data_IF_012854943502
#
_entry.id   IF_012854943502
#
_cell.length_a   1.000
_cell.length_b   1.000
_cell.length_c   1.000
_cell.angle_alpha   90.00
_cell.angle_beta   90.00
_cell.angle_gamma   90.00
#
_symmetry.space_group_name_H-M   'P 1'
#
loop_
_entity.id
_entity.type
_entity.pdbx_description
1 polymer ?
#
# COMPACT_ATOMS: atom_id res chain seq x y z
N UNK A 1 -4.66 -15.60 0.31
CA UNK A 1 -5.04 -14.30 0.33
C UNK A 1 -3.84 -12.97 0.95
N UNK A 2 -3.11 -12.30 0.40
CA UNK A 2 -2.29 -11.49 1.06
C UNK A 2 -3.38 -10.57 1.83
N UNK A 3 -2.19 -10.57 2.92
CA UNK A 3 -2.55 -9.52 4.37
C UNK A 3 -1.23 -8.59 4.04
N UNK A 4 -1.92 -7.25 3.74
CA UNK A 4 -1.57 -5.96 3.35
C UNK A 4 -1.69 -4.98 4.61
N UNK A 5 -0.38 -4.97 5.30
CA UNK A 5 -0.55 -3.91 6.71
C UNK A 5 -0.58 -1.93 6.00
N UNK A 6 -1.82 -1.60 6.52
CA UNK A 6 -2.36 -0.72 5.74
C UNK A 6 -1.36 0.60 6.47
N UNK A 7 -0.41 1.08 5.61
CA UNK A 7 0.81 2.20 6.25
C UNK A 7 1.68 1.58 7.31
N UNK A 8 1.62 0.53 7.61
CA UNK A 8 2.28 -0.29 8.19
C UNK A 8 1.78 -0.86 9.54
N UNK A 9 0.35 -0.60 9.51
CA UNK A 9 -0.60 -1.06 10.81
C UNK A 9 -0.62 -2.22 10.88
N UNK A 10 -0.51 -3.04 12.02
CA UNK A 10 -0.75 -4.29 12.37
C UNK A 10 -1.82 -4.82 13.60
N UNK A 11 -2.42 -3.89 13.93
CA UNK A 11 -3.12 -3.89 15.29
C UNK A 11 -3.82 -2.77 15.73
N UNK A 12 -4.44 -2.26 14.00
CA UNK A 12 -5.55 -0.87 14.87
C UNK A 12 -4.57 0.15 14.37
N UNK A 13 -4.54 1.35 14.39
CA UNK A 13 -4.40 2.24 13.27
C UNK A 13 -3.54 3.69 14.45
N UNK A 14 -2.37 3.03 13.56
CA UNK A 14 -1.67 3.98 14.79
C UNK A 14 -1.28 5.23 14.40
N UNK A 15 -1.85 6.72 14.14
CA UNK A 15 -1.57 7.45 13.61
C UNK A 15 -0.10 8.43 13.39
N UNK A 16 0.50 8.36 14.80
CA UNK A 16 2.16 8.41 14.95
C UNK A 16 3.07 7.92 14.06
N UNK A 17 2.69 6.31 13.86
CA UNK A 17 3.52 5.20 13.01
C UNK A 17 3.22 5.22 11.28
N UNK A 18 2.16 6.00 11.04
CA UNK A 18 1.82 5.49 9.83
C UNK A 18 2.39 6.02 9.08
N UNK A 19 2.77 5.06 7.70
CA UNK A 19 4.18 5.60 6.71
C UNK A 19 5.77 5.56 7.28
N UNK A 20 5.59 5.58 8.90
CA UNK A 20 7.30 5.21 8.97
C UNK A 20 7.98 4.71 8.60
N UNK A 21 9.06 4.47 8.03
CA UNK A 21 10.28 3.46 7.03
C UNK A 21 10.28 1.98 8.01
N UNK A 22 10.84 2.61 9.32
CA UNK A 22 10.65 1.49 10.51
C UNK A 22 9.25 0.40 10.95
N UNK A 23 8.45 1.24 11.01
CA UNK A 23 7.19 0.30 10.87
C UNK A 23 6.55 -0.16 9.95
N UNK A 24 6.91 0.12 8.97
CA UNK A 24 6.82 -0.68 7.16
C UNK A 24 7.54 -2.08 7.53
N UNK A 25 9.07 -1.98 7.54
CA UNK A 25 9.79 -2.71 7.74
C UNK A 25 9.09 -3.92 8.79
N UNK A 26 8.44 -3.57 9.89
CA UNK A 26 8.19 -4.36 10.53
C UNK A 26 7.21 -5.19 10.78
N UNK A 27 5.78 -4.18 9.87
CA UNK A 27 4.93 -5.44 9.22
C UNK A 27 5.59 -6.06 7.95
N UNK A 28 6.80 -6.29 7.32
CA UNK A 28 7.08 -6.97 6.24
C UNK A 28 7.71 -8.08 6.68
N UNK A 29 8.25 -7.81 7.76
CA UNK A 29 9.49 -8.61 8.54
C UNK A 29 8.33 -9.65 9.54
N UNK A 30 7.12 -9.16 9.71
CA UNK A 30 5.93 -10.32 10.33
C UNK A 30 5.67 -10.86 9.52
N UNK A 31 6.21 -10.76 8.34
CA UNK A 31 5.39 -11.79 6.98
C UNK A 31 4.12 -11.01 6.48
N UNK A 32 3.63 -10.15 6.46
CA UNK A 32 2.76 -8.78 5.92
C UNK A 32 3.29 -8.39 4.94
N UNK A 33 2.61 -7.88 3.86
CA UNK A 33 2.84 -7.08 3.00
C UNK A 33 2.49 -5.94 3.30
N UNK A 34 2.81 -4.48 2.86
CA UNK A 34 2.62 -3.63 3.43
C UNK A 34 2.25 -2.20 2.14
N UNK A 35 0.74 -1.60 2.38
CA UNK A 35 0.78 -0.31 1.37
C UNK A 35 1.63 1.15 2.25
N UNK A 36 1.87 1.87 1.30
CA UNK A 36 2.74 2.79 1.58
C UNK A 36 1.74 3.97 0.52
N UNK A 37 1.86 5.17 1.36
CA UNK A 37 1.89 6.70 0.43
C UNK A 37 3.22 7.12 0.37
N UNK A 38 3.53 7.60 -1.11
CA UNK A 38 4.84 7.92 -1.36
C UNK A 38 4.81 9.31 -2.09
N UNK A 39 5.41 10.46 -1.98
CA UNK A 39 5.76 11.63 -2.65
C UNK A 39 6.53 11.77 -3.61
N UNK A 40 6.95 12.35 -4.60
CA UNK A 40 8.61 12.57 -5.19
C UNK A 40 8.33 14.62 -5.32
N UNK A 41 8.93 15.22 -4.56
CA UNK A 41 8.96 16.68 -4.65
C UNK A 41 10.76 17.11 -5.13
N UNK A 42 11.33 17.11 -3.75
CA UNK A 42 13.21 17.03 -3.67
C UNK A 42 13.67 15.84 -3.44
N UNK A 43 12.96 14.69 -3.73
CA UNK A 43 13.89 13.22 -3.11
C UNK A 43 12.01 12.75 -2.72
N UNK A 44 12.27 11.08 -2.38
CA UNK A 44 11.32 10.34 -1.70
C UNK A 44 11.04 10.74 -0.79
N UNK A 45 9.44 10.80 -0.19
CA UNK A 45 9.04 10.73 0.82
C UNK A 45 7.61 10.46 0.94
N UNK A 46 7.74 9.28 2.38
CA UNK A 46 6.71 8.47 2.93
C UNK A 46 5.53 9.91 3.43
N UNK A 47 4.55 9.33 3.25
CA UNK A 47 3.40 9.91 4.40
C UNK A 47 2.22 10.17 3.74
N UNK A 48 0.92 10.16 4.20
CA UNK A 48 -0.43 10.36 4.09
C UNK A 48 -0.83 11.79 3.51
N UNK A 49 -0.86 12.61 4.29
CA UNK A 49 -1.27 13.84 3.63
C UNK A 49 -0.38 15.20 3.56
N UNK A 50 1.06 14.71 3.33
CA UNK A 50 2.12 15.47 3.02
C UNK A 50 3.31 14.52 3.29
N UNK A 51 4.41 14.99 2.25
CA UNK A 51 5.52 14.14 2.51
C UNK A 51 5.96 14.43 4.15
N UNK A 52 6.70 13.64 4.35
CA UNK A 52 6.96 13.39 6.15
C UNK A 52 8.25 12.46 6.51
N UNK A 53 8.33 11.35 5.64
CA UNK A 53 9.39 11.04 6.45
C UNK A 53 10.48 10.37 4.77
N UNK A 54 11.23 11.30 4.95
CA UNK A 54 12.77 11.36 3.74
C UNK A 54 13.20 9.54 3.34
N UNK A 55 13.18 8.78 2.34
CA UNK A 55 13.86 7.62 2.23
C UNK A 55 14.63 7.54 0.63
N UNK A 56 15.51 6.83 0.94
CA UNK A 56 16.07 6.12 -0.61
C UNK A 56 14.99 5.96 -1.21
N UNK A 57 15.40 5.60 -2.44
CA UNK A 57 14.68 5.05 -3.54
C UNK A 57 14.92 3.08 -3.25
N UNK A 58 16.44 3.11 -2.55
CA UNK A 58 16.91 1.94 -2.40
C UNK A 58 16.02 1.19 -1.32
N UNK A 59 14.90 1.77 -0.53
CA UNK A 59 14.00 1.10 0.16
C UNK A 59 13.02 0.57 -0.64
N UNK A 60 12.87 1.56 -1.55
CA UNK A 60 11.09 0.62 -2.13
C UNK A 60 12.00 -0.60 -3.12
N UNK A 61 13.30 -0.87 -3.70
CA UNK A 61 14.19 -1.87 -4.14
C UNK A 61 14.33 -3.09 -3.48
N UNK A 62 14.54 -2.85 -1.52
CA UNK A 62 14.77 -4.13 -1.15
C UNK A 62 13.68 -4.59 -0.51
N UNK A 63 12.00 -3.92 -0.59
CA UNK A 63 11.28 -4.48 -0.15
C UNK A 63 9.91 -4.43 -0.96
N UNK A 64 10.39 -4.79 -2.86
CA UNK A 64 9.85 -4.36 -3.46
C UNK A 64 8.72 -5.05 -3.83
N UNK A 65 9.11 -7.12 -3.42
CA UNK A 65 8.12 -7.94 -3.59
C UNK A 65 7.26 -8.04 -2.57
N UNK A 66 7.29 -6.97 -1.66
CA UNK A 66 6.23 -7.03 -0.58
C UNK A 66 5.15 -5.46 -0.22
N UNK A 67 5.79 -4.59 -0.90
CA UNK A 67 5.32 -3.19 -1.07
C UNK A 67 4.08 -3.18 -2.02
N UNK A 68 3.29 -2.19 -2.00
CA UNK A 68 2.00 -1.76 -2.41
C UNK A 68 2.29 0.07 -2.91
N UNK A 69 2.31 0.06 -3.45
CA UNK A 69 3.02 1.79 -3.92
C UNK A 69 2.13 2.56 -3.94
N UNK A 70 1.21 3.19 -3.47
CA UNK A 70 0.57 4.42 -3.53
C UNK A 70 0.66 5.54 -3.54
N UNK A 71 1.20 6.22 -4.83
CA UNK A 71 1.70 7.53 -5.53
C UNK A 71 0.42 8.67 -4.94
N UNK A 72 1.13 9.84 -4.48
CA UNK A 72 0.48 10.99 -3.89
C UNK A 72 0.41 11.88 -4.81
N UNK A 73 1.70 12.25 -5.40
CA UNK A 73 1.87 13.09 -6.47
C UNK A 73 1.90 12.58 -7.62
N UNK A 74 1.91 13.19 -9.06
CA UNK A 74 1.93 12.89 -10.47
C UNK A 74 3.47 12.84 -10.91
N UNK A 75 4.33 13.29 -10.27
CA UNK A 75 5.87 13.22 -10.29
C UNK A 75 6.55 11.78 -9.67
N UNK A 76 5.95 10.99 -9.06
CA UNK A 76 5.68 9.86 -7.92
C UNK A 76 5.20 9.15 -8.74
N UNK A 77 4.45 9.19 -9.65
CA UNK A 77 3.88 8.34 -10.12
C UNK A 77 4.06 8.05 -11.56
N UNK A 78 4.60 9.15 -12.39
CA UNK A 78 5.98 8.71 -13.92
C UNK A 78 6.78 8.69 -13.50
N UNK A 79 7.74 8.65 -12.45
CA UNK A 79 9.13 8.19 -12.55
C UNK A 79 9.02 6.72 -11.79
N UNK A 80 8.01 6.54 -10.90
CA UNK A 80 7.89 5.12 -10.25
C UNK A 80 7.78 4.00 -11.44
N UNK A 81 6.47 4.15 -12.62
CA UNK A 81 6.27 3.65 -13.30
C UNK A 81 7.09 2.84 -14.00
N UNK A 82 8.54 3.59 -14.35
CA UNK A 82 9.52 3.62 -14.99
C UNK A 82 10.16 1.92 -14.07
N UNK A 83 9.94 1.87 -13.60
CA UNK A 83 10.42 0.61 -12.88
C UNK A 83 9.40 -0.59 -12.71
N UNK A 84 9.74 -1.87 -13.46
CA UNK A 84 8.57 -2.80 -13.48
C UNK A 84 8.31 -3.25 -12.62
N UNK A 85 9.97 -3.82 -11.50
CA UNK A 85 9.10 -4.33 -10.38
C UNK A 85 8.33 -4.12 -9.15
N UNK A 86 8.94 -2.65 -9.22
CA UNK A 86 7.86 -1.90 -8.15
C UNK A 86 6.14 -1.93 -8.56
N UNK A 87 5.13 -1.78 -7.42
CA UNK A 87 3.91 -2.50 -7.74
C UNK A 87 3.39 -0.99 -7.42
N UNK A 88 2.90 -0.21 -8.00
CA UNK A 88 2.82 0.82 -7.97
C UNK A 88 1.49 1.70 -8.56
N UNK A 89 0.56 2.44 -8.06
CA UNK A 89 -0.90 2.92 -8.31
C UNK A 89 -1.24 4.29 -7.99
N UNK A 90 -1.90 4.65 -8.01
CA UNK A 90 -3.29 5.68 -7.60
C UNK A 90 -4.55 5.60 -7.85
N UNK A 91 -4.94 6.08 -6.25
CA UNK A 91 -5.63 6.02 -6.33
C UNK A 91 -6.97 6.97 -5.51
N UNK A 92 -8.01 7.53 -5.59
CA UNK A 92 -8.50 8.26 -4.64
C UNK A 92 -9.67 8.01 -4.11
N UNK A 93 -10.78 8.07 -4.79
CA UNK A 93 -12.37 7.54 -4.28
C UNK A 93 -12.82 6.79 -5.87
N UNK A 94 -12.10 6.00 -6.86
CA UNK A 94 -11.69 5.41 -8.08
C UNK A 94 -12.69 4.34 -7.29
N UNK A 95 -14.01 3.66 -8.06
CA UNK A 95 -14.37 2.66 -7.77
C UNK A 95 -13.35 1.28 -8.03
N UNK A 96 -12.33 0.97 -9.25
CA UNK A 96 -11.20 0.32 -9.27
C UNK A 96 -10.33 1.30 -9.65
N UNK A 97 -8.63 0.94 -8.99
CA UNK A 97 -7.65 1.29 -9.78
C UNK A 97 -6.90 0.14 -10.21
N UNK A 98 -6.10 -0.12 -11.18
CA UNK A 98 -5.19 -1.15 -11.90
C UNK A 98 -3.73 -0.51 -11.04
N UNK A 99 -3.27 -1.10 -10.75
CA UNK A 99 -2.03 -1.47 -10.50
C UNK A 99 -1.05 -2.00 -11.36
N UNK A 100 0.43 -1.22 -11.13
CA UNK A 100 1.37 -1.81 -12.35
C UNK A 100 1.70 -3.60 -12.90
N UNK A 101 1.13 -3.97 -11.61
CA UNK A 101 1.71 -5.28 -11.70
C UNK A 101 0.21 -6.35 -11.77
N UNK A 102 -0.83 -5.47 -12.49
CA UNK A 102 -2.42 -5.76 -12.87
C UNK A 102 -3.38 -6.14 -11.83
N UNK A 103 -3.33 -6.04 -10.52
CA UNK A 103 -3.84 -6.30 -9.81
C UNK A 103 -4.98 -5.08 -9.11
N UNK A 104 -6.26 -5.64 -9.13
CA UNK A 104 -7.47 -4.35 -9.19
C UNK A 104 -7.73 -3.69 -7.58
N UNK A 105 -7.12 -2.63 -7.10
CA UNK A 105 -7.25 -2.28 -6.09
C UNK A 105 -8.77 -1.58 -6.39
N UNK A 106 -9.40 -2.54 -5.44
CA UNK A 106 -11.02 -2.34 -5.53
C UNK A 106 -11.71 -1.30 -4.38
N UNK A 107 -12.73 -0.49 -4.51
CA UNK A 107 -13.42 0.58 -3.88
C UNK A 107 -14.14 -0.40 -2.91
N UNK A 108 -14.85 0.02 -1.93
CA UNK A 108 -14.98 -0.59 -0.94
C UNK A 108 -16.56 -0.68 -1.65
N UNK A 109 -17.54 -1.66 -1.32
CA UNK A 109 -18.92 -2.04 -2.14
C UNK A 109 -19.04 -2.02 -3.30
N UNK A 110 -17.83 -2.21 -3.81
CA UNK A 110 -17.57 -2.83 -5.52
C UNK A 110 -18.22 -4.17 -5.55
N UNK A 111 -18.04 -4.45 -7.11
CA UNK A 111 -17.76 -6.39 -7.42
C UNK A 111 -16.16 -6.36 -6.90
N UNK A 112 -16.65 -7.32 -6.47
CA UNK A 112 -14.89 -8.36 -5.96
C UNK A 112 -14.90 -9.60 -7.02
N UNK A 113 -12.94 -9.41 -7.45
CA UNK A 113 -12.88 -10.62 -8.12
C UNK A 113 -11.54 -11.21 -7.61
N UNK A 114 -11.06 -12.32 -7.93
CA UNK A 114 -9.85 -13.14 -7.32
C UNK A 114 -8.66 -11.94 -7.66
N UNK A 115 -8.96 -11.39 -8.35
CA UNK A 115 -7.94 -9.99 -8.57
C UNK A 115 -7.61 -8.99 -7.65
N UNK A 116 -8.57 -8.45 -7.23
CA UNK A 116 -9.22 -7.29 -6.20
C UNK A 116 -8.06 -7.71 -5.12
N UNK A 117 -7.58 -6.13 -4.55
CA UNK A 117 -7.51 -5.98 -3.33
C UNK A 117 -8.32 -4.87 -2.65
N UNK A 118 -8.63 -4.96 -1.39
CA UNK A 118 -9.71 -4.04 -0.73
C UNK A 118 -8.84 -3.53 0.57
N UNK A 119 -9.67 -2.57 0.53
CA UNK A 119 -9.07 -1.48 1.63
C UNK A 119 -10.45 -2.03 2.83
N UNK A 120 -10.25 -2.96 3.91
CA UNK A 120 -11.44 -2.86 5.16
C UNK A 120 -10.74 -3.08 5.93
N UNK A 121 -11.95 -2.42 7.36
CA UNK A 121 -11.57 -2.39 9.01
C UNK A 121 -10.78 -3.34 9.62
N UNK A 122 -11.05 -4.20 9.52
CA UNK A 122 -10.32 -5.36 10.02
C UNK A 122 -10.13 -6.58 9.11
N UNK A 123 -9.20 -7.18 9.06
CA UNK A 123 -8.83 -8.18 7.65
C UNK A 123 -9.17 -9.74 8.31
N UNK A 124 -8.72 -9.43 9.89
CA UNK A 124 -9.16 -10.87 10.69
C UNK A 124 -10.95 -11.22 10.80
N UNK A 125 -11.79 -10.32 10.95
CA UNK A 125 -12.78 -10.45 10.50
C UNK A 125 -13.15 -10.92 9.21
N UNK A 126 -12.86 -10.61 8.10
CA UNK A 126 -13.25 -10.59 7.04
C UNK A 126 -13.54 -12.13 6.09
N UNK A 127 -15.21 -11.80 5.97
CA UNK A 127 -15.89 -13.15 5.57
C UNK A 127 -16.30 -12.57 4.44
N UNK A 128 -16.33 -11.66 3.42
CA UNK A 128 -16.33 -11.58 2.02
C UNK A 128 -15.86 -12.55 0.87
N UNK A 129 -16.25 -12.07 -0.19
CA UNK A 129 -15.93 -12.80 -1.45
C UNK A 129 -14.40 -13.18 -1.82
N UNK A 130 -13.90 -14.27 -2.48
CA UNK A 130 -12.61 -14.46 -2.39
C UNK A 130 -11.91 -13.58 -3.13
N UNK A 131 -10.79 -13.20 -3.02
CA UNK A 131 -10.31 -11.69 -3.38
C UNK A 131 -8.62 -11.89 -3.24
N UNK A 132 -7.65 -11.12 -3.75
CA UNK A 132 -6.14 -11.42 -3.73
C UNK A 132 -5.86 -10.93 -2.95
N UNK A 133 -6.33 -10.15 -2.32
CA UNK A 133 -5.40 -9.58 -0.59
C UNK A 133 -6.21 -8.37 0.06
N UNK A 134 -6.61 -8.24 1.50
CA UNK A 134 -7.00 -7.25 2.08
C UNK A 134 -5.61 -6.75 2.58
N UNK A 135 -5.65 -4.75 2.46
CA UNK A 135 -5.21 -4.06 3.09
C UNK A 135 -6.26 -3.55 4.42
N UNK A 136 -5.69 -3.52 5.20
CA UNK A 136 -6.25 -2.79 6.63
C UNK A 136 -4.85 -2.40 7.91
N UNK A 137 -5.82 -1.30 9.09
CA UNK A 137 -4.95 -1.07 9.83
C UNK A 137 -5.02 -2.45 10.93
N UNK A 138 -5.77 -3.52 10.50
CA UNK A 138 -5.52 -4.73 11.74
C UNK A 138 -5.33 -6.06 10.69
N UNK A 139 -4.38 -6.32 10.41
CA UNK A 139 -4.14 -7.90 10.25
C UNK A 139 -3.36 -8.98 11.26
N UNK A 140 -3.63 -8.81 12.50
CA UNK A 140 -3.49 -9.71 13.46
C UNK A 140 -3.62 -9.02 14.71
#
# INVERSE_FOLDING_TARGET
MRLIAHRGNTQGRNKDLENHPNYITNAIKQGFDAEIDIWLVDGFDLGHNKPQYSIDIDFLFEYCDALWIHCKNLEALFYLTQFPELNVFWHQIDDYTLTSKNFIWTYPEKQVTTASVLVVDDATQYAGPLCYGLCSDTVV
#
